data_IF_937918121034
#
_entry.id   IF_937918121034
#
_cell.length_a   1.000
_cell.length_b   1.000
_cell.length_c   1.000
_cell.angle_alpha   90.00
_cell.angle_beta   90.00
_cell.angle_gamma   90.00
#
_symmetry.space_group_name_H-M   'P 1'
#
loop_
_entity.id
_entity.type
_entity.pdbx_description
1 polymer ?
#
# COMPACT_ATOMS: atom_id res chain seq x y z
N UNK A 1 69.72 4.06 5.64
CA UNK A 1 69.53 3.61 3.72
C UNK A 1 68.50 4.44 3.16
N UNK A 2 68.42 5.37 2.06
CA UNK A 2 67.68 6.02 1.41
C UNK A 2 67.19 5.40 0.26
N UNK A 3 65.85 4.98 0.35
CA UNK A 3 64.95 4.28 -0.67
C UNK A 3 64.54 5.69 -1.62
N UNK A 4 64.81 6.20 -2.66
CA UNK A 4 64.24 7.31 -3.67
C UNK A 4 63.28 6.38 -4.03
N UNK A 5 62.10 6.63 -4.50
CA UNK A 5 61.06 6.07 -5.32
C UNK A 5 60.62 6.93 -6.05
N UNK A 6 61.43 6.73 -7.51
CA UNK A 6 60.69 7.47 -8.78
C UNK A 6 59.46 7.03 -9.52
N UNK A 7 58.97 8.39 -9.11
CA UNK A 7 57.28 8.48 -9.95
C UNK A 7 57.26 8.73 -11.62
N UNK A 8 57.43 7.38 -12.11
CA UNK A 8 56.89 7.70 -13.32
C UNK A 8 55.71 8.44 -13.81
N UNK A 9 55.65 9.67 -14.28
CA UNK A 9 54.09 10.02 -14.53
C UNK A 9 54.26 10.75 -16.21
N UNK A 10 53.72 9.58 -17.16
CA UNK A 10 53.43 9.54 -18.48
C UNK A 10 52.34 10.38 -18.81
N UNK A 11 51.66 11.21 -19.17
CA UNK A 11 50.90 11.94 -19.59
C UNK A 11 49.82 11.10 -20.61
N UNK A 12 48.49 11.06 -20.16
CA UNK A 12 47.67 9.48 -21.15
C UNK A 12 47.04 10.48 -22.16
N UNK A 13 47.21 10.08 -23.05
CA UNK A 13 46.84 10.62 -24.22
C UNK A 13 44.90 10.13 -24.72
N UNK A 14 44.70 11.44 -24.34
CA UNK A 14 43.23 11.41 -24.58
C UNK A 14 42.33 10.89 -25.71
N UNK A 15 42.95 10.71 -26.67
CA UNK A 15 42.54 10.41 -28.16
C UNK A 15 42.75 8.94 -28.48
N UNK A 16 43.41 7.87 -27.02
CA UNK A 16 43.53 6.15 -27.95
C UNK A 16 42.26 5.92 -27.88
N UNK A 17 41.90 5.25 -29.13
CA UNK A 17 40.17 4.80 -28.90
C UNK A 17 40.19 3.06 -28.71
N UNK A 18 39.20 3.62 -27.62
CA UNK A 18 38.64 2.05 -26.91
C UNK A 18 38.40 1.28 -27.71
N UNK A 19 38.99 0.22 -27.64
CA UNK A 19 39.17 -1.14 -27.96
C UNK A 19 38.42 -1.78 -26.89
N UNK A 20 36.37 -2.05 -27.22
CA UNK A 20 36.05 -2.59 -26.29
C UNK A 20 35.56 -4.08 -26.59
N UNK A 21 36.63 -4.35 -25.60
CA UNK A 21 36.56 -6.23 -25.71
C UNK A 21 35.63 -7.03 -25.00
N UNK A 22 35.12 -7.02 -25.91
CA UNK A 22 33.19 -7.62 -25.51
C UNK A 22 33.47 -9.29 -25.74
N UNK A 23 34.01 -9.84 -24.65
CA UNK A 23 34.43 -11.08 -24.86
C UNK A 23 34.16 -11.19 -22.89
N UNK A 24 33.48 -11.56 -22.12
CA UNK A 24 33.07 -12.03 -20.51
C UNK A 24 31.39 -11.57 -20.36
N UNK A 25 30.90 -11.63 -21.18
CA UNK A 25 29.53 -11.26 -20.68
C UNK A 25 28.83 -13.31 -20.95
N UNK A 26 29.26 -13.72 -21.57
CA UNK A 26 29.13 -15.14 -21.44
C UNK A 26 29.28 -16.39 -20.44
N UNK A 27 30.17 -15.87 -20.08
CA UNK A 27 31.33 -16.66 -18.68
C UNK A 27 30.30 -16.28 -17.62
N UNK A 28 30.03 -15.17 -17.03
CA UNK A 28 29.63 -14.84 -15.73
C UNK A 28 28.32 -15.29 -15.81
N UNK A 29 27.05 -15.50 -16.54
CA UNK A 29 25.93 -15.86 -16.55
C UNK A 29 26.28 -17.37 -16.70
N UNK A 30 27.27 -18.03 -17.26
CA UNK A 30 27.31 -19.23 -16.86
C UNK A 30 27.39 -19.84 -15.04
N UNK A 31 28.36 -18.63 -14.78
CA UNK A 31 29.11 -18.99 -13.09
C UNK A 31 27.67 -18.85 -12.35
N UNK A 32 27.11 -17.87 -12.77
CA UNK A 32 25.89 -17.60 -12.27
C UNK A 32 24.77 -18.71 -12.05
N UNK A 33 24.47 -19.41 -12.97
CA UNK A 33 23.20 -20.78 -13.43
C UNK A 33 24.17 -21.86 -12.60
N UNK A 34 25.44 -22.01 -12.53
CA UNK A 34 26.19 -22.73 -11.58
C UNK A 34 26.06 -22.75 -10.27
N UNK A 35 26.04 -21.93 -9.84
CA UNK A 35 26.07 -21.32 -8.65
C UNK A 35 24.22 -21.53 -7.85
N UNK A 36 23.19 -21.06 -8.65
CA UNK A 36 22.17 -21.25 -8.52
C UNK A 36 21.67 -22.48 -8.61
N UNK A 37 22.22 -23.73 -9.25
CA UNK A 37 21.80 -24.79 -9.76
C UNK A 37 22.87 -25.75 -8.10
N UNK A 38 23.93 -25.57 -7.47
CA UNK A 38 24.08 -25.85 -6.48
C UNK A 38 24.11 -25.53 -5.29
N UNK A 39 23.24 -23.98 -5.15
CA UNK A 39 22.36 -24.20 -4.01
C UNK A 39 21.08 -24.58 -3.54
N UNK A 40 20.19 -25.03 -4.72
CA UNK A 40 19.28 -26.02 -4.88
C UNK A 40 19.31 -27.41 -4.21
N UNK A 41 20.33 -27.78 -4.73
CA UNK A 41 20.97 -29.38 -4.41
C UNK A 41 21.26 -29.11 -2.98
N UNK A 42 22.07 -28.34 -2.15
CA UNK A 42 21.87 -27.78 -0.86
C UNK A 42 20.64 -27.76 0.19
N UNK A 43 19.71 -27.30 -0.65
CA UNK A 43 18.50 -26.69 -0.07
C UNK A 43 17.39 -28.37 0.28
N UNK A 44 17.70 -29.06 -1.23
CA UNK A 44 17.16 -30.23 -1.33
C UNK A 44 17.45 -31.43 -0.60
N UNK A 45 18.86 -31.50 -0.52
CA UNK A 45 19.56 -32.48 0.85
C UNK A 45 19.25 -32.12 2.06
N UNK A 46 19.54 -30.83 2.82
CA UNK A 46 19.09 -30.23 3.67
C UNK A 46 17.19 -30.75 4.15
N UNK A 47 16.37 -30.89 2.86
CA UNK A 47 15.19 -31.05 3.47
C UNK A 47 15.43 -32.59 3.58
N UNK A 48 15.76 -33.28 2.83
CA UNK A 48 15.79 -34.76 3.26
C UNK A 48 16.52 -35.07 4.47
N UNK A 49 17.28 -34.26 4.70
CA UNK A 49 17.83 -34.81 5.83
C UNK A 49 16.96 -34.04 7.21
N UNK A 50 16.04 -33.20 7.29
CA UNK A 50 14.88 -33.02 8.08
C UNK A 50 14.11 -34.05 8.61
N UNK A 51 13.52 -34.57 6.98
CA UNK A 51 12.43 -35.80 6.96
C UNK A 51 13.22 -36.94 7.53
N UNK A 52 14.49 -37.31 7.76
CA UNK A 52 15.30 -38.24 8.08
C UNK A 52 15.33 -38.39 9.54
N UNK A 53 15.45 -37.05 10.16
CA UNK A 53 15.56 -36.59 11.26
C UNK A 53 14.58 -36.70 11.82
N UNK A 54 13.00 -36.38 11.43
CA UNK A 54 12.15 -35.49 11.86
C UNK A 54 11.22 -36.67 12.43
N UNK A 55 11.02 -37.84 11.10
CA UNK A 55 10.31 -39.23 11.18
C UNK A 55 9.96 -39.79 12.53
N UNK A 56 10.55 -39.53 13.40
CA UNK A 56 10.61 -40.72 14.50
C UNK A 56 9.94 -40.72 15.86
N UNK A 57 9.55 -39.06 16.27
CA UNK A 57 8.81 -38.73 17.21
C UNK A 57 7.45 -38.62 17.21
N UNK A 58 6.68 -39.05 16.10
CA UNK A 58 5.07 -38.38 16.28
C UNK A 58 4.45 -40.15 16.10
N UNK A 59 4.66 -41.38 16.34
CA UNK A 59 4.49 -42.41 16.64
C UNK A 59 4.23 -43.35 17.34
N UNK A 60 4.61 -42.49 18.55
CA UNK A 60 4.19 -43.20 20.29
C UNK A 60 3.36 -42.82 20.74
N UNK A 61 2.51 -42.38 20.56
CA UNK A 61 1.11 -41.50 21.55
C UNK A 61 -0.31 -41.98 21.23
N UNK A 62 -0.57 -43.08 20.99
CA UNK A 62 -1.80 -43.25 20.64
C UNK A 62 -2.15 -45.35 21.38
N UNK A 63 -1.56 -45.31 22.56
CA UNK A 63 -2.06 -46.60 23.28
C UNK A 63 -2.16 -46.36 24.94
N UNK A 64 -2.82 -45.43 25.41
CA UNK A 64 -2.88 -45.85 27.08
C UNK A 64 -4.57 -45.41 27.43
N UNK A 65 -4.77 -47.01 28.70
CA UNK A 65 -5.90 -46.97 29.27
C UNK A 65 -6.48 -45.53 29.96
N UNK A 66 -7.56 -45.34 29.32
CA UNK A 66 -8.82 -44.86 30.29
C UNK A 66 -9.20 -45.44 31.58
N UNK A 67 -8.63 -45.00 32.66
CA UNK A 67 -9.10 -45.79 34.22
C UNK A 67 -10.70 -45.36 34.28
N UNK A 68 -11.77 -46.20 34.57
CA UNK A 68 -12.76 -45.91 35.26
C UNK A 68 -13.01 -44.97 36.40
N UNK A 69 -13.59 -44.64 36.73
CA UNK A 69 -13.76 -43.64 37.94
C UNK A 69 -14.92 -44.30 38.79
N UNK A 70 -14.28 -45.13 39.74
CA UNK A 70 -14.97 -45.69 40.94
C UNK A 70 -15.93 -44.35 41.58
N UNK A 71 -17.22 -44.77 41.76
CA UNK A 71 -18.01 -44.44 42.53
C UNK A 71 -18.18 -44.20 44.23
N UNK A 72 -17.75 -42.71 44.69
CA UNK A 72 -18.04 -42.94 46.03
C UNK A 72 -18.99 -41.85 46.20
N UNK A 73 -19.81 -42.03 47.04
CA UNK A 73 -20.91 -41.63 47.99
C UNK A 73 -20.38 -40.23 48.70
N UNK A 74 -21.88 -39.19 49.24
CA UNK A 74 -21.62 -38.43 50.06
C UNK A 74 -21.13 -37.12 50.82
N UNK A 75 -21.83 -35.98 51.06
CA UNK A 75 -21.35 -35.07 51.82
C UNK A 75 -21.61 -33.64 50.72
N UNK A 76 -22.84 -33.20 50.64
CA UNK A 76 -23.47 -32.43 51.89
C UNK A 76 -23.06 -30.74 51.62
N UNK A 77 -24.11 -29.87 51.32
CA UNK A 77 -23.99 -28.29 51.36
C UNK A 77 -24.01 -27.81 49.73
N UNK A 78 -25.00 -26.70 48.96
CA UNK A 78 -25.67 -25.65 50.07
C UNK A 78 -26.32 -25.12 48.35
N UNK A 79 -27.53 -24.22 49.04
CA UNK A 79 -28.70 -24.11 47.92
C UNK A 79 -27.82 -22.89 47.20
N UNK A 80 -27.97 -22.63 46.30
CA UNK A 80 -27.70 -21.74 45.03
C UNK A 80 -28.19 -21.40 44.12
N UNK A 81 -29.72 -21.09 44.26
CA UNK A 81 -31.14 -21.20 43.20
C UNK A 81 -30.48 -20.31 42.30
N UNK A 82 -30.27 -20.45 40.83
CA UNK A 82 -30.30 -19.62 39.33
C UNK A 82 -31.30 -20.37 38.76
N UNK A 83 -32.12 -19.56 38.68
CA UNK A 83 -32.85 -19.96 37.42
C UNK A 83 -32.28 -19.89 35.74
N UNK A 84 -32.43 -20.60 34.94
CA UNK A 84 -32.24 -20.90 33.75
C UNK A 84 -33.56 -20.03 33.00
N UNK A 85 -33.61 -18.86 32.58
CA UNK A 85 -34.43 -18.50 31.41
C UNK A 85 -34.52 -19.58 30.15
N UNK A 86 -35.36 -19.91 29.97
CA UNK A 86 -35.94 -20.19 28.54
C UNK A 86 -35.56 -19.27 27.07
N UNK A 87 -34.56 -20.03 26.42
CA UNK A 87 -34.45 -19.39 25.26
C UNK A 87 -35.56 -19.39 24.49
N UNK A 88 -36.60 -18.83 23.99
CA UNK A 88 -37.55 -19.16 22.83
C UNK A 88 -37.30 -18.72 21.61
N UNK A 89 -37.36 -20.12 20.70
CA UNK A 89 -36.70 -19.57 19.37
C UNK A 89 -37.55 -18.99 18.42
N UNK A 90 -37.06 -17.85 18.33
CA UNK A 90 -37.56 -16.39 17.58
C UNK A 90 -37.54 -17.15 15.80
N UNK A 91 -38.72 -17.82 15.25
CA UNK A 91 -39.26 -17.75 14.18
C UNK A 91 -39.42 -16.56 13.21
N UNK A 92 -38.45 -16.31 12.60
CA UNK A 92 -39.17 -14.85 11.66
C UNK A 92 -39.88 -15.35 10.67
N UNK A 93 -40.89 -14.18 10.33
CA UNK A 93 -41.71 -14.26 9.75
C UNK A 93 -41.42 -14.35 8.14
N UNK A 94 -41.78 -15.02 7.08
CA UNK A 94 -41.27 -14.93 5.88
C UNK A 94 -42.44 -13.66 5.08
N UNK A 95 -43.14 -12.65 5.65
CA UNK A 95 -43.18 -11.42 5.14
C UNK A 95 -42.43 -10.57 4.73
N UNK A 96 -41.61 -10.69 5.09
CA UNK A 96 -40.75 -9.13 5.44
C UNK A 96 -39.41 -9.69 3.92
N UNK A 97 -39.21 -10.17 3.16
CA UNK A 97 -38.61 -10.78 2.26
C UNK A 97 -39.24 -10.55 0.80
N UNK A 98 -40.49 -10.18 0.73
CA UNK A 98 -40.88 -9.31 -0.17
C UNK A 98 -41.14 -7.75 -0.69
N UNK A 99 -40.96 -6.93 0.44
CA UNK A 99 -40.43 -5.45 0.76
C UNK A 99 -38.70 -5.23 -0.32
N UNK A 100 -38.09 -6.26 -0.04
CA UNK A 100 -36.64 -5.61 -0.33
C UNK A 100 -36.20 -5.91 -1.42
N UNK A 101 -36.77 -6.57 -2.50
CA UNK A 101 -36.92 -7.02 -4.27
C UNK A 101 -37.32 -5.82 -5.05
N UNK A 102 -38.71 -5.16 -4.33
CA UNK A 102 -38.87 -4.14 -4.34
C UNK A 102 -38.44 -2.52 -4.76
N UNK A 103 -37.40 -2.63 -3.79
CA UNK A 103 -36.37 -1.51 -3.46
C UNK A 103 -35.55 -1.84 -4.10
N UNK A 104 -34.90 -2.63 -4.20
CA UNK A 104 -33.73 -2.67 -5.27
C UNK A 104 -34.08 -2.35 -6.61
N UNK A 105 -35.14 -2.61 -7.29
CA UNK A 105 -35.55 -2.44 -8.57
C UNK A 105 -35.69 -1.24 -8.51
N UNK A 106 -36.12 -0.43 -7.89
CA UNK A 106 -36.36 1.61 -8.26
C UNK A 106 -35.13 1.83 -8.04
N UNK A 107 -34.25 1.56 -7.15
CA UNK A 107 -32.87 1.84 -6.95
C UNK A 107 -32.01 2.09 -8.80
N UNK A 108 -32.07 1.06 -9.25
CA UNK A 108 -31.57 0.89 -10.40
C UNK A 108 -32.35 2.25 -11.52
N UNK A 109 -33.84 2.11 -11.27
CA UNK A 109 -34.51 3.16 -12.19
C UNK A 109 -34.40 4.36 -12.15
N UNK A 110 -34.17 5.11 -11.03
CA UNK A 110 -33.75 6.37 -10.72
C UNK A 110 -32.28 7.07 -11.54
N UNK A 111 -31.38 5.87 -11.74
CA UNK A 111 -30.31 6.44 -12.14
C UNK A 111 -30.12 6.59 -13.75
N UNK A 112 -31.36 6.18 -14.41
CA UNK A 112 -31.94 5.46 -16.10
C UNK A 112 -32.60 7.05 -16.66
N UNK A 113 -33.50 7.59 -15.24
CA UNK A 113 -34.59 8.19 -16.10
C UNK A 113 -34.14 9.84 -16.00
N UNK A 114 -32.77 10.10 -16.22
CA UNK A 114 -32.66 11.42 -15.81
C UNK A 114 -32.50 11.86 -17.04
N UNK A 115 -33.02 11.52 -18.15
CA UNK A 115 -32.87 12.22 -19.97
C UNK A 115 -33.49 11.94 -20.34
N UNK A 116 -34.89 13.08 -19.88
CA UNK A 116 -35.75 13.27 -20.81
C UNK A 116 -37.06 14.52 -20.37
N UNK A 117 -36.52 15.44 -21.34
CA UNK A 117 -37.79 16.86 -20.97
C UNK A 117 -38.34 17.55 -19.60
N UNK A 118 -37.65 18.61 -19.76
CA UNK A 118 -38.62 19.39 -19.53
C UNK A 118 -37.82 20.99 -20.54
N UNK A 119 -37.90 21.12 -21.43
CA UNK A 119 -37.11 23.05 -21.78
C UNK A 119 -38.29 23.40 -22.39
N UNK A 120 -38.96 24.07 -20.95
CA UNK A 120 -40.25 25.34 -21.10
C UNK A 120 -39.13 26.58 -21.06
N UNK A 121 -39.14 27.04 -22.19
CA UNK A 121 -38.74 28.26 -22.52
C UNK A 121 -38.88 29.50 -21.99
N UNK A 122 -39.02 30.01 -20.44
CA UNK A 122 -39.70 31.35 -19.82
C UNK A 122 -38.05 32.03 -20.32
N UNK A 123 -37.95 33.22 -20.66
CA UNK A 123 -37.61 34.43 -21.08
C UNK A 123 -37.91 34.96 -19.71
N UNK A 124 -36.52 35.94 -19.17
CA UNK A 124 -36.45 37.06 -18.30
C UNK A 124 -36.13 35.99 -16.86
N UNK A 125 -34.56 36.05 -16.76
CA UNK A 125 -34.16 36.97 -15.80
C UNK A 125 -31.97 36.42 -16.14
N UNK A 126 -31.74 37.98 -15.73
CA UNK A 126 -30.50 38.00 -16.32
C UNK A 126 -29.57 37.87 -15.01
N UNK A 127 -29.76 36.20 -14.50
CA UNK A 127 -29.15 35.38 -13.72
C UNK A 127 -27.64 35.23 -14.73
N UNK A 128 -26.69 35.58 -15.08
CA UNK A 128 -25.41 35.72 -15.32
C UNK A 128 -24.74 34.46 -14.31
N UNK A 129 -24.77 33.19 -13.99
CA UNK A 129 -24.28 32.09 -13.59
C UNK A 129 -22.88 32.30 -14.21
N UNK A 130 -22.21 32.65 -13.61
CA UNK A 130 -20.56 32.71 -14.24
C UNK A 130 -20.24 31.42 -14.02
N UNK A 131 -20.05 30.27 -14.82
CA UNK A 131 -20.24 29.11 -14.49
C UNK A 131 -18.29 29.60 -15.16
N UNK A 132 -17.82 29.42 -13.43
CA UNK A 132 -15.87 29.26 -13.35
C UNK A 132 -15.96 28.25 -14.29
N UNK A 133 -14.88 28.01 -14.83
CA UNK A 133 -13.81 26.98 -15.43
C UNK A 133 -13.66 26.22 -15.07
N UNK A 134 -13.34 24.84 -15.48
CA UNK A 134 -12.69 24.23 -14.05
C UNK A 134 -11.81 24.00 -13.90
N UNK A 135 -10.84 24.53 -14.92
CA UNK A 135 -9.46 25.53 -14.44
C UNK A 135 -9.23 26.35 -13.40
N UNK A 136 -10.23 27.08 -13.24
CA UNK A 136 -10.07 28.33 -12.27
C UNK A 136 -10.47 27.85 -10.71
N UNK A 137 -11.30 26.35 -10.93
CA UNK A 137 -11.38 25.85 -9.01
C UNK A 137 -10.36 25.39 -9.23
N UNK A 138 -9.67 24.63 -9.96
CA UNK A 138 -8.54 23.84 -9.48
C UNK A 138 -7.13 24.85 -9.37
N UNK A 139 -7.18 26.31 -9.58
CA UNK A 139 -6.38 27.63 -9.30
C UNK A 139 -6.58 27.45 -7.61
N UNK A 140 -8.15 27.79 -7.52
CA UNK A 140 -8.37 28.51 -6.24
C UNK A 140 -7.78 27.31 -5.50
N UNK A 141 -8.50 26.15 -5.20
CA UNK A 141 -8.10 25.18 -4.29
C UNK A 141 -6.40 25.27 -4.49
N UNK A 142 -5.77 25.40 -5.03
CA UNK A 142 -4.35 25.11 -5.07
C UNK A 142 -3.64 26.36 -4.41
N UNK A 143 -4.27 27.51 -4.25
CA UNK A 143 -4.25 28.58 -3.18
C UNK A 143 -5.06 28.55 -2.36
N UNK A 144 -5.81 27.70 -1.78
CA UNK A 144 -6.07 27.04 -0.49
C UNK A 144 -5.36 26.59 0.14
N UNK A 145 -5.11 25.84 -0.16
CA UNK A 145 -3.90 24.96 -0.14
C UNK A 145 -2.12 25.23 0.40
N UNK A 146 -2.01 26.37 -0.35
CA UNK A 146 -0.77 27.23 -0.14
C UNK A 146 -1.26 28.42 1.30
N UNK A 147 -2.41 28.42 1.15
CA UNK A 147 -2.81 29.46 1.94
C UNK A 147 -2.81 28.66 3.81
N UNK A 148 -3.12 26.93 3.73
CA UNK A 148 -3.06 26.66 4.85
C UNK A 148 -1.64 25.94 5.41
N UNK A 149 -0.87 25.84 4.02
CA UNK A 149 0.65 26.30 4.33
C UNK A 149 1.49 27.18 4.97
N UNK A 150 0.83 28.17 4.34
CA UNK A 150 1.40 29.67 5.28
C UNK A 150 0.86 29.73 6.66
N UNK A 151 -0.28 29.45 7.08
CA UNK A 151 -0.80 29.37 8.34
C UNK A 151 0.05 28.04 9.55
N UNK A 152 0.23 26.95 8.47
CA UNK A 152 0.54 26.19 9.48
C UNK A 152 2.57 26.85 9.64
N UNK A 153 2.93 27.47 8.77
CA UNK A 153 4.18 28.22 8.89
C UNK A 153 4.61 29.44 9.89
N UNK A 154 3.11 29.83 10.39
CA UNK A 154 2.98 31.08 11.12
C UNK A 154 3.02 32.39 10.48
N UNK A 155 2.46 32.25 9.50
CA UNK A 155 1.81 33.65 8.70
C UNK A 155 0.77 33.26 8.88
N UNK A 156 -0.20 34.70 8.20
CA UNK A 156 -1.53 34.96 8.10
C UNK A 156 -2.00 34.48 6.45
N UNK A 157 -3.20 34.59 6.84
CA UNK A 157 -4.11 34.22 5.40
C UNK A 157 -3.83 35.38 4.55
N UNK A 158 -3.66 36.60 5.04
CA UNK A 158 -3.79 38.09 4.24
C UNK A 158 -2.84 38.39 3.12
N UNK A 159 -1.89 37.91 4.19
CA UNK A 159 -0.37 37.93 3.08
C UNK A 159 -0.22 37.07 1.79
N UNK A 160 -1.49 35.96 1.59
CA UNK A 160 -1.35 35.60 -0.02
C UNK A 160 -2.99 36.68 -0.25
N UNK A 161 -2.57 38.09 -0.48
CA UNK A 161 -3.74 39.00 -0.95
C UNK A 161 -2.94 38.94 -2.38
N UNK A 162 -3.55 38.98 -3.31
CA UNK A 162 -3.23 39.44 -4.81
C UNK A 162 -2.27 38.22 -5.35
N UNK A 163 -2.48 36.93 -4.59
CA UNK A 163 -1.31 36.13 -5.37
C UNK A 163 -2.11 34.79 -6.21
N UNK A 164 -1.51 34.79 -7.82
CA UNK A 164 -2.12 33.47 -8.14
C UNK A 164 -1.67 32.28 -8.02
N UNK A 165 -2.59 31.04 -8.78
CA UNK A 165 -1.72 29.89 -8.88
C UNK A 165 -2.34 29.92 -10.60
N UNK A 166 -1.43 28.95 -10.92
CA UNK A 166 -1.62 28.48 -12.58
C UNK A 166 -0.89 27.10 -12.33
N UNK A 167 -1.53 26.07 -13.04
CA UNK A 167 -1.14 24.91 -13.45
C UNK A 167 -0.06 24.58 -14.52
N UNK A 168 1.37 24.44 -14.51
CA UNK A 168 2.08 24.36 -15.46
C UNK A 168 2.65 22.82 -15.84
N UNK A 169 1.73 22.13 -16.80
CA UNK A 169 2.68 21.10 -17.94
C UNK A 169 3.67 21.79 -18.58
N UNK A 170 5.28 20.79 -17.57
CA UNK A 170 6.52 19.93 -18.61
C UNK A 170 6.39 18.84 -17.96
N UNK A 171 6.14 18.45 -19.35
CA UNK A 171 6.02 16.66 -19.16
C UNK A 171 5.12 15.92 -19.01
N UNK A 172 5.54 14.89 -18.22
CA UNK A 172 3.77 13.94 -17.37
C UNK A 172 3.94 14.22 -16.09
N UNK A 173 4.11 15.14 -15.57
CA UNK A 173 4.30 15.31 -14.19
C UNK A 173 3.70 17.50 -14.39
N UNK A 174 2.43 17.41 -13.96
CA UNK A 174 1.77 18.68 -13.81
C UNK A 174 2.43 19.49 -12.45
N UNK A 175 2.69 20.55 -12.32
CA UNK A 175 3.29 21.39 -11.28
C UNK A 175 2.54 22.91 -11.42
N UNK A 176 2.04 22.60 -9.67
CA UNK A 176 1.53 24.20 -9.12
C UNK A 176 2.68 25.19 -9.73
N UNK A 177 2.61 26.34 -10.21
CA UNK A 177 3.12 27.76 -10.58
C UNK A 177 2.49 28.71 -9.65
N UNK A 178 2.99 29.19 -8.45
CA UNK A 178 2.57 30.56 -7.42
C UNK A 178 3.01 31.47 -8.17
N UNK A 179 2.34 32.74 -8.33
CA UNK A 179 2.61 34.30 -8.66
C UNK A 179 2.04 34.88 -8.05
N UNK A 180 3.49 35.86 -7.14
CA UNK A 180 2.67 37.04 -6.35
C UNK A 180 2.22 38.08 -6.72
N UNK A 181 1.82 39.01 -6.30
CA UNK A 181 1.16 40.20 -6.75
C UNK A 181 1.92 40.96 -7.60
N UNK A 182 3.80 40.76 -7.46
CA UNK A 182 4.45 41.27 -7.86
C UNK A 182 5.11 40.78 -9.47
N UNK A 183 4.55 39.23 -9.54
CA UNK A 183 4.79 38.94 -10.78
C UNK A 183 6.26 37.90 -10.14
N UNK A 184 6.36 37.51 -9.04
CA UNK A 184 7.15 36.53 -8.73
C UNK A 184 6.96 35.29 -8.57
N UNK A 185 7.42 33.91 -9.43
CA UNK A 185 7.10 33.19 -9.82
C UNK A 185 7.72 31.74 -8.87
N UNK A 186 7.11 31.03 -8.34
CA UNK A 186 7.46 30.01 -7.20
C UNK A 186 7.01 28.35 -7.75
N UNK A 187 7.67 27.54 -7.62
CA UNK A 187 7.36 26.43 -8.10
C UNK A 187 6.71 25.50 -6.97
N UNK A 188 7.13 25.57 -5.36
CA UNK A 188 6.46 25.10 -4.13
C UNK A 188 6.32 26.20 -3.16
N UNK A 189 5.34 25.45 -1.96
CA UNK A 189 5.08 25.96 -1.30
C UNK A 189 5.82 26.64 -0.42
N UNK A 190 6.90 25.79 0.01
CA UNK A 190 8.17 26.07 0.61
C UNK A 190 9.04 27.29 0.08
N UNK A 191 8.83 27.76 -1.21
CA UNK A 191 9.61 28.93 -1.46
C UNK A 191 9.35 30.13 -1.16
N UNK A 192 7.54 29.74 -1.24
CA UNK A 192 6.37 31.26 -0.81
C UNK A 192 6.80 31.25 0.59
N UNK A 193 6.41 30.11 1.76
CA UNK A 193 6.76 30.58 2.64
C UNK A 193 8.23 31.03 3.22
N UNK A 194 9.10 30.82 2.31
CA UNK A 194 10.47 31.61 2.59
C UNK A 194 10.20 33.25 2.41
N UNK A 195 9.63 33.07 1.37
CA UNK A 195 9.42 34.75 0.46
C UNK A 195 8.92 35.64 1.00
N UNK A 196 7.98 34.98 2.13
CA UNK A 196 7.59 35.48 3.12
C UNK A 196 7.75 36.03 4.59
N UNK A 197 9.17 35.18 4.25
CA UNK A 197 9.87 35.17 5.78
C UNK A 197 9.17 34.45 7.16
N UNK A 198 8.65 33.36 6.87
CA UNK A 198 7.99 33.04 7.51
C UNK A 198 8.66 32.13 8.98
N UNK A 199 8.21 32.37 9.70
CA UNK A 199 9.08 31.78 11.39
C UNK A 199 9.11 30.24 11.05
N UNK A 200 8.15 29.45 10.36
CA UNK A 200 7.88 28.05 10.13
C UNK A 200 8.91 27.82 9.02
N UNK A 201 9.54 28.55 8.26
CA UNK A 201 9.58 28.15 6.29
C UNK A 201 10.93 27.75 6.78
N UNK A 202 11.09 26.43 6.09
CA UNK A 202 12.13 25.27 5.85
C UNK A 202 13.42 26.31 5.27
N UNK A 203 14.64 26.44 5.88
CA UNK A 203 15.47 27.11 5.58
C UNK A 203 15.92 26.97 4.21
N UNK A 204 16.84 27.70 3.52
CA UNK A 204 17.27 27.76 1.60
C UNK A 204 18.29 26.72 1.89
N UNK A 205 17.90 25.19 1.92
CA UNK A 205 18.95 23.97 1.68
C UNK A 205 18.18 22.52 2.21
N UNK A 206 17.17 23.17 3.05
CA UNK A 206 16.47 21.98 3.63
C UNK A 206 15.44 20.84 2.77
N UNK A 207 14.94 21.54 1.39
CA UNK A 207 14.22 21.22 0.13
C UNK A 207 14.51 19.78 -0.03
N UNK A 208 15.84 19.29 0.10
CA UNK A 208 16.22 18.02 -0.32
C UNK A 208 15.94 17.26 1.23
N UNK A 209 14.56 16.12 1.17
CA UNK A 209 14.45 15.49 2.52
C UNK A 209 15.74 15.18 3.16
N UNK A 210 15.71 15.80 3.78
CA UNK A 210 17.48 15.66 4.81
C UNK A 210 17.87 14.21 4.67
N UNK A 211 18.65 13.47 4.20
CA UNK A 211 19.26 12.19 4.19
C UNK A 211 19.36 12.26 5.47
N UNK A 212 18.77 11.62 6.25
CA UNK A 212 18.56 10.63 7.42
C UNK A 212 19.91 10.00 7.51
N UNK A 213 20.67 10.31 8.63
CA UNK A 213 21.94 10.01 8.85
C UNK A 213 21.82 8.25 9.50
N UNK A 214 22.87 7.78 9.47
CA UNK A 214 22.59 6.22 10.01
C UNK A 214 22.16 6.24 11.75
N UNK A 215 23.07 7.17 12.27
CA UNK A 215 22.65 7.39 13.43
C UNK A 215 20.99 8.13 14.06
N UNK A 216 20.53 8.80 13.41
CA UNK A 216 19.24 9.22 13.22
C UNK A 216 18.53 8.35 12.89
N UNK A 217 18.70 7.50 12.03
CA UNK A 217 18.09 6.19 11.70
C UNK A 217 17.69 5.13 13.08
N UNK A 218 19.52 5.25 13.31
CA UNK A 218 19.36 4.49 14.93
C UNK A 218 18.76 4.57 16.16
N UNK A 219 18.94 6.09 16.33
CA UNK A 219 18.11 6.55 17.26
C UNK A 219 16.35 6.76 17.29
N UNK A 220 15.94 6.94 16.15
CA UNK A 220 14.37 6.65 15.61
C UNK A 220 14.38 5.03 15.82
N UNK A 221 15.23 3.89 16.06
CA UNK A 221 15.00 2.69 16.08
C UNK A 221 15.05 2.71 17.62
N UNK A 222 15.58 3.41 18.32
CA UNK A 222 15.84 3.37 19.79
C UNK A 222 14.86 3.65 20.50
N UNK A 223 14.08 5.10 19.96
CA UNK A 223 12.58 5.51 20.44
C UNK A 223 11.42 4.93 20.52
N UNK A 224 11.99 4.12 18.96
CA UNK A 224 10.58 2.87 18.96
C UNK A 224 10.76 1.82 19.81
N UNK A 225 11.67 1.40 19.76
CA UNK A 225 11.96 0.05 20.99
C UNK A 225 11.41 0.62 22.18
N UNK A 226 11.86 2.12 22.62
CA UNK A 226 10.88 2.53 24.14
C UNK A 226 10.17 2.27 24.14
N UNK A 227 9.69 2.80 23.18
CA UNK A 227 7.48 2.71 23.10
C UNK A 227 6.94 1.22 23.02
N UNK A 228 7.42 0.37 22.47
CA UNK A 228 7.21 -1.11 22.40
C UNK A 228 7.66 -1.66 23.76
N UNK A 229 8.13 -0.76 25.12
CA UNK A 229 8.22 -1.47 26.46
C UNK A 229 9.80 -1.76 26.48
N UNK A 230 10.44 -1.64 25.43
CA UNK A 230 12.13 -2.20 25.58
C UNK A 230 12.90 -1.39 26.18
N UNK A 231 13.96 -1.44 26.35
CA UNK A 231 15.03 -0.17 26.84
C UNK A 231 15.77 0.14 25.55
N UNK A 232 16.07 1.24 25.22
CA UNK A 232 17.14 1.87 24.70
C UNK A 232 18.56 1.41 24.23
N UNK A 233 19.15 0.31 25.18
CA UNK A 233 20.11 -0.80 25.22
C UNK A 233 20.20 -1.70 24.46
N UNK A 234 19.09 -2.04 24.26
CA UNK A 234 19.10 -3.45 22.88
C UNK A 234 19.25 -2.77 21.39
N UNK A 235 19.42 -1.79 21.37
CA UNK A 235 20.00 -1.65 20.41
C UNK A 235 21.21 -1.18 20.29
N UNK A 236 22.13 -0.74 21.10
CA UNK A 236 23.79 -0.82 21.24
C UNK A 236 24.40 -1.63 20.36
N UNK A 237 25.28 -1.72 19.32
CA UNK A 237 25.98 -2.05 18.89
C UNK A 237 25.36 -2.24 17.50
N UNK A 238 24.20 -1.81 17.07
CA UNK A 238 23.01 -2.17 15.46
C UNK A 238 23.73 -1.05 14.35
N UNK A 239 23.36 -1.89 13.20
CA UNK A 239 24.19 -0.75 12.70
C UNK A 239 22.34 -0.33 11.80
N UNK A 240 22.33 0.11 11.00
CA UNK A 240 21.53 1.02 10.10
C UNK A 240 22.17 1.22 8.85
N UNK A 241 21.45 0.46 7.48
CA UNK A 241 21.44 0.57 6.06
C UNK A 241 20.57 0.96 5.31
N UNK A 242 20.94 2.23 4.66
CA UNK A 242 20.05 3.04 4.10
C UNK A 242 19.53 1.78 2.17
N UNK A 243 18.38 1.62 2.14
CA UNK A 243 18.54 0.44 0.79
C UNK A 243 17.40 1.76 -0.03
N UNK A 244 17.96 2.36 -1.78
CA UNK A 244 17.24 2.60 -2.21
C UNK A 244 16.35 1.60 -3.36
N UNK A 245 15.64 1.59 -3.54
CA UNK A 245 14.74 0.34 -4.07
C UNK A 245 14.24 1.40 -5.17
N UNK A 246 15.05 1.29 -6.73
CA UNK A 246 14.01 1.97 -7.52
C UNK A 246 12.95 1.27 -8.53
N UNK A 247 11.45 1.40 -8.55
CA UNK A 247 10.72 1.28 -9.25
C UNK A 247 10.83 2.40 -10.54
N UNK A 248 10.21 1.61 -11.72
CA UNK A 248 10.33 2.26 -12.88
C UNK A 248 10.09 3.58 -13.19
N UNK A 249 8.88 4.03 -12.22
CA UNK A 249 8.04 5.07 -11.77
C UNK A 249 8.89 5.85 -10.40
N UNK A 250 8.87 5.18 -9.29
CA UNK A 250 8.94 5.68 -7.64
C UNK A 250 10.64 5.46 -7.65
N UNK A 251 10.93 6.24 -6.42
CA UNK A 251 12.02 5.78 -5.82
C UNK A 251 11.92 5.71 -4.55
N UNK A 252 11.81 4.83 -3.71
CA UNK A 252 11.38 4.49 -2.80
C UNK A 252 12.90 4.59 -1.85
N UNK A 253 13.19 4.89 -0.49
CA UNK A 253 14.10 4.56 -0.05
C UNK A 253 14.01 3.93 1.57
N UNK A 254 14.45 2.68 2.12
CA UNK A 254 13.99 2.23 3.06
C UNK A 254 15.36 1.96 3.77
N UNK A 255 14.98 2.27 5.11
CA UNK A 255 16.04 1.91 6.36
C UNK A 255 16.13 0.13 6.34
N UNK A 256 17.50 -0.70 6.38
CA UNK A 256 17.31 -1.71 7.10
C UNK A 256 17.90 -2.02 8.87
N UNK A 257 18.07 -2.78 9.22
CA UNK A 257 18.39 -2.95 10.37
C UNK A 257 19.12 -4.14 10.85
N UNK A 258 20.65 -3.65 11.23
CA UNK A 258 21.99 -5.37 11.56
C UNK A 258 21.93 -5.15 12.38
N UNK A 259 21.55 -6.25 13.35
CA UNK A 259 22.38 -6.64 14.71
C UNK A 259 23.07 -7.36 14.85
N UNK A 260 24.94 -6.91 14.94
CA UNK A 260 26.24 -7.32 14.97
C UNK A 260 26.12 -7.87 15.43
N UNK A 261 25.24 -8.51 16.67
CA UNK A 261 25.82 -9.80 17.26
C UNK A 261 25.36 -11.01 16.63
N UNK A 262 24.41 -11.04 15.82
CA UNK A 262 23.88 -12.20 15.44
C UNK A 262 23.74 -12.10 13.71
N UNK A 263 24.25 -11.24 13.01
CA UNK A 263 24.05 -11.11 11.79
C UNK A 263 22.50 -10.73 11.23
N UNK A 264 21.58 -10.75 11.54
CA UNK A 264 20.38 -10.89 11.35
C UNK A 264 19.79 -9.23 11.08
N UNK A 265 19.14 -9.52 9.65
CA UNK A 265 18.89 -8.08 9.13
C UNK A 265 17.49 -7.90 9.08
N UNK A 266 16.83 -6.76 9.29
CA UNK A 266 15.14 -6.46 9.75
C UNK A 266 15.19 -5.08 8.52
N UNK A 267 14.25 -5.59 8.21
CA UNK A 267 13.51 -4.49 6.73
C UNK A 267 12.74 -3.35 7.49
N UNK A 268 12.69 -3.52 9.09
CA UNK A 268 11.86 -2.25 9.01
C UNK A 268 11.71 -2.63 10.94
N UNK A 269 11.31 -1.05 11.49
CA UNK A 269 11.18 -1.61 12.99
C UNK A 269 10.25 -2.24 13.97
N UNK A 270 9.80 -2.08 13.35
CA UNK A 270 7.98 -3.04 13.68
C UNK A 270 8.76 -4.61 14.09
N UNK A 271 9.71 -5.03 12.79
CA UNK A 271 10.04 -6.52 12.77
C UNK A 271 10.81 -6.31 13.64
N UNK A 272 12.13 -5.41 14.12
CA UNK A 272 12.92 -5.15 15.10
C UNK A 272 12.38 -5.80 16.61
N UNK A 273 11.10 -4.97 16.83
CA UNK A 273 10.40 -4.93 18.52
C UNK A 273 10.13 -6.37 18.34
N UNK A 274 9.36 -7.26 17.08
CA UNK A 274 8.70 -8.31 17.50
C UNK A 274 10.14 -9.37 17.40
N UNK A 275 10.98 -9.15 16.87
CA UNK A 275 11.85 -9.93 17.04
C UNK A 275 12.64 -10.16 18.34
N UNK A 276 12.90 -8.86 19.06
CA UNK A 276 12.83 -9.10 20.65
C UNK A 276 12.14 -9.08 21.28
N UNK A 277 10.66 -9.48 21.02
CA UNK A 277 9.49 -10.05 21.88
C UNK A 277 9.50 -8.92 22.76
N UNK A 278 9.21 -7.65 22.09
CA UNK A 278 9.02 -6.42 23.53
C UNK A 278 7.19 -6.53 23.26
N UNK A 279 6.61 -6.41 24.05
CA UNK A 279 5.01 -5.99 24.30
C UNK A 279 4.47 -5.23 23.94
N UNK A 280 4.80 -4.32 23.40
CA UNK A 280 4.11 -3.05 22.89
C UNK A 280 4.39 -3.25 21.07
N UNK A 281 4.93 -4.48 21.13
CA UNK A 281 5.56 -5.03 18.91
C UNK A 281 4.27 -5.27 18.79
N UNK A 282 4.06 -4.66 17.78
CA UNK A 282 2.33 -4.84 16.33
C UNK A 282 2.47 -6.01 16.30
N UNK A 283 1.30 -6.83 16.48
CA UNK A 283 1.62 -8.18 15.90
C UNK A 283 1.57 -8.52 14.61
N UNK A 284 2.13 -9.51 14.00
CA UNK A 284 2.37 -9.45 12.53
C UNK A 284 0.78 -9.05 11.69
N UNK A 285 -0.26 -9.82 12.22
CA UNK A 285 -1.91 -9.91 11.97
C UNK A 285 -2.47 -8.59 12.07
N UNK A 286 -2.17 -7.52 12.86
CA UNK A 286 -2.93 -6.47 12.66
C UNK A 286 -2.37 -5.23 11.61
N UNK A 287 -1.21 -5.71 10.80
CA UNK A 287 -0.49 -4.97 9.88
C UNK A 287 -1.31 -5.47 8.00
N UNK A 288 -2.14 -6.71 8.64
CA UNK A 288 -2.37 -7.34 7.74
C UNK A 288 -3.97 -6.66 7.40
N UNK A 289 -4.88 -6.29 8.78
CA UNK A 289 -5.99 -6.78 9.10
C UNK A 289 -6.89 -5.08 8.90
N UNK A 290 -5.89 -3.89 9.19
CA UNK A 290 -5.86 -2.61 8.08
C UNK A 290 -5.90 -2.72 7.10
N UNK A 291 -6.04 -3.03 6.25
CA UNK A 291 -6.25 -2.80 4.80
C UNK A 291 -6.72 -4.35 4.42
N UNK A 292 -7.43 -5.02 4.65
CA UNK A 292 -8.61 -6.11 4.71
C UNK A 292 -9.77 -4.99 4.46
N UNK A 293 -10.33 -5.20 3.35
CA UNK A 293 -11.59 -4.67 2.64
C UNK A 293 -12.94 -5.06 3.70
N UNK A 294 -13.81 -4.39 4.55
CA UNK A 294 -14.87 -5.09 5.01
C UNK A 294 -15.43 -6.31 4.51
N UNK A 295 -16.25 -7.67 4.74
CA UNK A 295 -16.73 -8.48 4.23
C UNK A 295 -17.82 -7.73 3.09
N UNK A 296 -18.82 -6.69 3.96
CA UNK A 296 -19.88 -5.45 3.87
C UNK A 296 -19.21 -5.00 2.51
N UNK A 297 -18.03 -4.29 2.95
CA UNK A 297 -17.37 -3.78 1.60
C UNK A 297 -17.18 -4.44 0.35
N UNK A 298 -16.48 -5.69 0.36
CA UNK A 298 -16.54 -6.60 -0.35
C UNK A 298 -17.84 -7.00 -1.08
N UNK A 299 -18.51 -7.07 -0.70
CA UNK A 299 -20.02 -7.62 -0.96
C UNK A 299 -20.28 -6.63 -1.70
N UNK A 300 -20.42 -5.30 -0.86
CA UNK A 300 -20.73 -4.10 -2.40
C UNK A 300 -19.87 -3.43 -3.38
N UNK A 301 -18.98 -3.77 -3.99
CA UNK A 301 -17.47 -3.66 -4.61
C UNK A 301 -17.80 -5.01 -5.47
N UNK A 302 -18.22 -6.06 -5.24
CA UNK A 302 -18.77 -7.15 -6.34
C UNK A 302 -20.32 -7.11 -6.78
N UNK A 303 -21.03 -6.40 -6.03
CA UNK A 303 -22.53 -5.88 -6.36
C UNK A 303 -22.18 -4.52 -7.07
N UNK A 304 -21.20 -3.81 -7.69
CA UNK A 304 -21.06 -2.74 -8.03
C UNK A 304 -20.34 -3.63 -9.28
N UNK A 305 -19.53 -4.64 -9.19
CA UNK A 305 -19.32 -4.97 -10.49
C UNK A 305 -20.20 -5.33 -11.14
N UNK A 306 -21.64 -6.45 -10.73
CA UNK A 306 -22.77 -6.77 -10.90
C UNK A 306 -23.69 -6.29 -12.25
N UNK A 307 -23.71 -4.66 -11.47
CA UNK A 307 -23.92 -3.56 -12.12
C UNK A 307 -23.57 -3.12 -13.38
N UNK A 308 -22.26 -3.29 -12.69
CA UNK A 308 -21.41 -2.73 -14.31
C UNK A 308 -21.16 -3.84 -15.37
N UNK A 309 -21.70 -5.30 -14.95
CA UNK A 309 -21.29 -6.08 -16.13
C UNK A 309 -22.72 -6.28 -16.80
N UNK A 310 -23.62 -5.99 -16.21
CA UNK A 310 -25.39 -5.77 -16.63
C UNK A 310 -25.29 -4.55 -17.81
N UNK A 311 -25.10 -3.46 -17.15
CA UNK A 311 -24.43 -2.23 -18.64
C UNK A 311 -23.82 -2.82 -19.46
N UNK A 312 -22.98 -3.79 -19.28
CA UNK A 312 -22.40 -3.44 -20.95
C UNK A 312 -22.66 -5.22 -21.01
N UNK A 313 -24.18 -5.51 -21.35
CA UNK A 313 -24.70 -6.54 -21.86
C UNK A 313 -24.58 -7.94 -21.22
N UNK A 314 -23.81 -8.04 -20.06
CA UNK A 314 -23.85 -9.07 -19.69
C UNK A 314 -24.88 -10.17 -18.23
N UNK A 315 -25.08 -10.87 -17.82
CA UNK A 315 -26.04 -11.35 -16.55
C UNK A 315 -25.05 -11.33 -15.49
N UNK A 316 -25.82 -10.82 -14.22
CA UNK A 316 -25.23 -11.05 -12.55
C UNK A 316 -24.19 -12.41 -12.65
N UNK A 317 -25.06 -13.32 -13.16
CA UNK A 317 -24.81 -14.98 -12.96
C UNK A 317 -23.52 -15.50 -13.45
N UNK A 318 -23.00 -14.45 -14.05
CA UNK A 318 -21.51 -14.78 -14.21
C UNK A 318 -20.59 -14.26 -13.44
N UNK A 319 -20.74 -13.76 -12.12
CA UNK A 319 -20.15 -13.46 -10.97
C UNK A 319 -20.04 -14.09 -9.79
N UNK A 320 -20.60 -15.39 -10.10
CA UNK A 320 -20.92 -16.48 -9.09
C UNK A 320 -19.94 -17.01 -9.14
N UNK A 321 -19.32 -16.66 -7.52
CA UNK A 321 -18.06 -17.85 -7.05
C UNK A 321 -16.79 -16.62 -7.34
N UNK A 322 -17.56 -15.43 -7.49
CA UNK A 322 -15.85 -14.00 -7.81
C UNK A 322 -16.01 -13.56 -6.47
N UNK A 323 -14.88 -13.45 -6.15
CA UNK A 323 -14.38 -12.52 -4.88
C UNK A 323 -13.72 -10.84 -4.96
N UNK A 324 -13.76 -10.03 -4.41
CA UNK A 324 -13.16 -8.74 -4.41
C UNK A 324 -12.51 -8.78 -2.88
N UNK A 325 -11.21 -8.00 -3.21
CA UNK A 325 -10.40 -7.49 -2.41
C UNK A 325 -10.01 -6.30 -2.27
N UNK A 326 -9.32 -5.59 -1.45
CA UNK A 326 -8.59 -4.46 -1.86
C UNK A 326 -7.39 -4.72 -1.14
N UNK A 327 -6.69 -3.92 -1.71
CA UNK A 327 -5.24 -4.23 -1.38
C UNK A 327 -4.44 -2.81 -0.71
N UNK A 328 -2.92 -3.01 -0.58
CA UNK A 328 -2.50 -1.71 0.21
C UNK A 328 -2.88 -0.44 -0.43
N UNK A 329 -3.19 -0.37 -1.76
CA UNK A 329 -2.87 1.19 -2.44
C UNK A 329 -4.67 1.25 -2.64
N UNK A 330 -5.63 0.58 -1.55
CA UNK A 330 -7.08 0.62 -1.63
C UNK A 330 -7.44 0.63 -2.92
N UNK A 331 -6.58 -0.33 -4.17
CA UNK A 331 -7.39 -0.56 -5.14
C UNK A 331 -8.19 -1.75 -5.31
N UNK A 332 -8.94 -1.78 -5.88
CA UNK A 332 -9.82 -2.98 -6.32
C UNK A 332 -9.67 -4.31 -7.06
N UNK A 333 -9.15 -5.30 -6.59
CA UNK A 333 -8.81 -6.54 -7.16
C UNK A 333 -9.99 -7.50 -7.11
N UNK A 334 -10.70 -7.92 -8.24
CA UNK A 334 -11.32 -8.72 -8.10
C UNK A 334 -10.97 -10.62 -9.11
N UNK A 335 -11.27 -11.75 -7.95
CA UNK A 335 -10.36 -12.89 -8.56
C UNK A 335 -11.85 -13.55 -8.93
N UNK A 336 -11.50 -14.58 -10.60
CA UNK A 336 -12.44 -15.19 -10.83
C UNK A 336 -12.37 -16.28 -9.95
N UNK A 337 -13.05 -16.96 -10.46
CA UNK A 337 -13.17 -18.66 -9.41
C UNK A 337 -12.13 -19.49 -10.07
N UNK A 338 -11.57 -19.34 -11.24
CA UNK A 338 -10.71 -19.71 -12.01
C UNK A 338 -8.86 -19.37 -11.24
N UNK A 339 -9.09 -18.64 -10.41
CA UNK A 339 -7.91 -17.81 -10.03
C UNK A 339 -6.86 -16.73 -10.61
N UNK A 340 -8.20 -15.98 -11.42
CA UNK A 340 -7.67 -15.16 -12.45
C UNK A 340 -8.02 -13.71 -11.28
N UNK A 341 -6.87 -12.63 -11.62
CA UNK A 341 -7.15 -11.66 -10.66
C UNK A 341 -6.90 -10.56 -11.92
N UNK A 342 -8.11 -9.42 -12.20
CA UNK A 342 -8.51 -8.57 -12.51
C UNK A 342 -8.22 -7.06 -11.75
N UNK A 343 -8.08 -6.13 -11.89
CA UNK A 343 -7.79 -4.95 -11.16
C UNK A 343 -8.66 -3.84 -11.27
N UNK A 344 -9.85 -3.98 -12.13
CA UNK A 344 -10.81 -3.12 -13.02
C UNK A 344 -12.11 -3.35 -13.49
N UNK A 345 -13.13 -3.38 -12.70
CA UNK A 345 -14.23 -3.61 -13.63
C UNK A 345 -14.31 -2.87 -15.07
N UNK A 346 -13.44 -2.48 -15.58
CA UNK A 346 -13.57 -2.42 -17.22
C UNK A 346 -12.71 -3.90 -17.80
N UNK A 347 -11.93 -4.34 -16.87
CA UNK A 347 -10.98 -5.42 -17.48
C UNK A 347 -11.79 -6.60 -17.01
N UNK A 348 -12.38 -7.08 -15.80
CA UNK A 348 -13.53 -7.70 -15.94
C UNK A 348 -14.73 -7.98 -16.85
N UNK A 349 -15.30 -7.04 -17.43
CA UNK A 349 -16.05 -6.58 -18.62
C UNK A 349 -15.47 -7.63 -19.52
N UNK A 350 -13.81 -6.95 -20.06
CA UNK A 350 -13.72 -7.27 -21.20
C UNK A 350 -13.32 -8.85 -21.08
N UNK A 351 -12.88 -9.19 -20.35
CA UNK A 351 -12.41 -10.74 -19.56
C UNK A 351 -13.61 -11.39 -19.91
N UNK A 352 -14.79 -11.47 -19.78
CA UNK A 352 -16.06 -12.05 -19.73
C UNK A 352 -16.32 -11.99 -21.17
N UNK A 353 -15.92 -11.08 -22.01
CA UNK A 353 -16.25 -11.01 -23.23
C UNK A 353 -17.65 -9.81 -23.55
N UNK A 354 -18.12 -9.48 -22.75
CA UNK A 354 -19.43 -8.73 -23.00
C UNK A 354 -19.02 -7.71 -23.77
N UNK A 355 -20.60 -7.07 -24.24
CA UNK A 355 -20.47 -6.38 -25.77
C UNK A 355 -20.46 -5.19 -25.71
N UNK A 356 -20.93 -4.80 -24.77
CA UNK A 356 -20.37 -3.25 -24.32
C UNK A 356 -19.68 -2.71 -23.28
N UNK A 357 -17.97 -3.95 -23.67
CA UNK A 357 -17.38 -3.34 -22.77
C UNK A 357 -16.65 -2.54 -23.31
N UNK A 358 -15.75 -1.11 -22.90
CA UNK A 358 -15.04 -0.48 -23.24
C UNK A 358 -13.84 -1.07 -24.36
N UNK A 359 -13.40 -0.90 -25.43
CA UNK A 359 -12.71 -0.89 -26.25
C UNK A 359 -11.13 -0.43 -25.35
N UNK A 360 -10.75 -0.93 -24.72
CA UNK A 360 -9.31 -0.55 -23.75
C UNK A 360 -8.22 -1.51 -24.86
N UNK A 361 -7.03 -1.01 -24.74
CA UNK A 361 -6.05 -1.59 -24.93
C UNK A 361 -5.39 -2.83 -23.99
N UNK A 362 -5.98 -3.66 -23.89
CA UNK A 362 -5.57 -5.20 -23.35
C UNK A 362 -4.33 -5.96 -23.63
N UNK A 363 -3.34 -5.49 -22.67
CA UNK A 363 -2.44 -6.09 -22.29
C UNK A 363 -2.35 -7.40 -21.44
N UNK A 364 -2.87 -8.12 -22.26
CA UNK A 364 -3.02 -9.06 -21.59
C UNK A 364 -1.62 -10.14 -21.47
N UNK A 365 -1.11 -9.95 -20.69
CA UNK A 365 0.58 -10.69 -20.26
C UNK A 365 -0.40 -12.12 -19.82
N UNK A 366 -0.27 -12.75 -21.08
CA UNK A 366 -0.13 -14.33 -21.37
C UNK A 366 1.44 -14.53 -20.49
N UNK A 367 0.68 -15.30 -19.16
CA UNK A 367 1.28 -16.39 -19.26
C UNK A 367 2.24 -17.12 -19.55
N UNK A 368 3.78 -17.00 -20.08
CA UNK A 368 4.00 -18.59 -20.95
C UNK A 368 3.88 -19.71 -20.25
N UNK A 369 2.69 -20.83 -20.16
CA UNK A 369 3.51 -21.62 -19.40
C UNK A 369 4.84 -22.03 -19.36
N UNK A 370 6.01 -22.66 -18.47
CA UNK A 370 7.37 -22.89 -18.36
C UNK A 370 7.25 -24.12 -18.47
#
# INVERSE_FOLDING_TARGET
>A
MNVKYATSTKPRDPNAPRKYRGKGKKTLEKERLEREAKEREEMEKKREERIRKGGGAAANAAAADTPTPAVDEEGETDDGDVTIEEFSERQESPEKLASNEALEKLACEALAGMVSDTFSTSEDDDDTSDTKSPEKLEADEALERLASYVISCGGKRDSLEGWSATHSWHGNSGKWLYVSKEGEKFYTRPQVARLLELPGAPKVGQTRPRTLTSSEALQQLASYVVSCGGTRDLVNGWSARRYSTTNSTTKSETWHYLNSKEGQWFASRPEVARWLELPGAPMLEQRIEENIASPEECKEALEKLACYCVLCGGKRDLLEGWSARRDRSKDWHYNSKNGTSLKSRPDVARWLNLPGAPEGFFQASKKRKR
#
